data_IF_930849759995
#
_entry.id   IF_930849759995
#
_cell.length_a   1.000
_cell.length_b   1.000
_cell.length_c   1.000
_cell.angle_alpha   90.00
_cell.angle_beta   90.00
_cell.angle_gamma   90.00
#
_symmetry.space_group_name_H-M   'P 1'
#
loop_
_entity.id
_entity.type
_entity.pdbx_description
1 polymer ?
#
# COMPACT_ATOMS: atom_id res chain seq x y z
N UNK A 1 20.82 9.70 -33.16
CA UNK A 1 21.13 7.92 -33.57
C UNK A 1 20.83 7.33 -31.96
N UNK A 2 21.84 6.94 -31.14
CA UNK A 2 21.68 5.96 -29.79
C UNK A 2 20.49 6.47 -28.91
N UNK A 3 20.51 8.04 -28.81
CA UNK A 3 19.40 8.86 -28.10
C UNK A 3 17.94 8.48 -28.74
N UNK A 4 17.55 9.02 -30.04
CA UNK A 4 16.33 8.09 -30.82
C UNK A 4 16.01 6.32 -30.34
N UNK A 5 17.17 5.64 -30.95
CA UNK A 5 17.12 4.83 -30.56
C UNK A 5 16.41 3.89 -28.77
N UNK A 6 17.20 4.37 -28.25
CA UNK A 6 16.93 4.58 -26.50
C UNK A 6 15.35 4.47 -26.71
N UNK A 7 15.09 6.05 -26.74
CA UNK A 7 13.57 6.66 -26.02
C UNK A 7 12.71 5.96 -27.86
N UNK A 8 12.93 5.22 -28.34
CA UNK A 8 12.28 3.96 -29.28
C UNK A 8 11.83 2.47 -28.43
N UNK A 9 12.85 2.33 -28.55
CA UNK A 9 12.78 1.32 -27.26
C UNK A 9 12.28 1.41 -26.11
N UNK A 10 12.00 2.39 -25.63
CA UNK A 10 11.03 3.20 -24.52
C UNK A 10 9.69 2.88 -25.03
N UNK A 11 9.42 3.52 -25.96
CA UNK A 11 7.99 3.52 -26.50
C UNK A 11 7.65 2.25 -27.00
N UNK A 12 8.14 1.69 -27.65
CA UNK A 12 7.50 -0.27 -28.08
C UNK A 12 7.70 -0.67 -26.59
N UNK A 13 8.20 -0.61 -25.69
CA UNK A 13 7.77 -1.59 -24.45
C UNK A 13 6.80 -0.76 -23.88
N UNK A 14 6.42 0.80 -24.05
CA UNK A 14 5.37 1.06 -23.24
C UNK A 14 3.85 0.89 -24.07
N UNK A 15 4.13 0.88 -25.51
CA UNK A 15 2.83 0.41 -26.37
C UNK A 15 2.50 -0.69 -26.32
N UNK A 16 3.30 -1.87 -26.11
CA UNK A 16 3.01 -3.28 -25.46
C UNK A 16 2.31 -3.47 -24.17
N UNK A 17 3.23 -2.88 -23.22
CA UNK A 17 2.35 -2.75 -21.95
C UNK A 17 0.66 -2.26 -22.11
N UNK A 18 0.14 -0.82 -22.61
CA UNK A 18 -0.90 -0.57 -22.61
C UNK A 18 -1.63 -1.46 -23.79
N UNK A 19 -1.06 -2.29 -24.53
CA UNK A 19 -1.93 -3.23 -25.12
C UNK A 19 -2.46 -4.65 -24.07
N UNK A 20 -1.36 -4.99 -23.41
CA UNK A 20 -1.41 -6.32 -22.33
C UNK A 20 -2.49 -5.42 -21.14
N UNK A 21 -2.06 -3.98 -20.75
CA UNK A 21 -3.21 -3.58 -19.74
C UNK A 21 -4.55 -3.73 -20.20
N UNK A 22 -5.19 -3.25 -21.47
CA UNK A 22 -6.38 -3.20 -22.45
C UNK A 22 -7.16 -4.87 -22.37
N UNK A 23 -5.51 -6.02 -22.21
CA UNK A 23 -6.37 -7.14 -22.26
C UNK A 23 -6.47 -8.03 -21.09
N UNK A 24 -5.73 -7.46 -20.31
CA UNK A 24 -5.79 -8.19 -18.59
C UNK A 24 -7.41 -8.08 -18.17
N UNK A 25 -7.28 -9.36 -17.56
CA UNK A 25 -8.13 -10.36 -16.81
C UNK A 25 -9.17 -9.61 -16.13
N UNK A 26 -10.44 -9.78 -16.02
CA UNK A 26 -12.04 -9.58 -15.08
C UNK A 26 -11.01 -9.55 -13.59
N UNK A 27 -11.81 -8.87 -12.74
CA UNK A 27 -11.56 -8.80 -11.39
C UNK A 27 -11.77 -9.90 -10.62
N UNK A 28 -10.94 -10.64 -9.67
CA UNK A 28 -11.36 -11.82 -8.85
C UNK A 28 -12.63 -11.20 -8.15
N UNK A 29 -13.87 -12.05 -7.94
CA UNK A 29 -14.49 -11.94 -7.39
C UNK A 29 -14.23 -13.09 -5.53
N UNK A 30 -13.80 -12.44 -4.53
CA UNK A 30 -13.40 -13.37 -3.62
C UNK A 30 -14.13 -13.43 -2.87
N UNK A 31 -15.64 -13.47 -3.10
CA UNK A 31 -16.66 -13.81 -2.31
C UNK A 31 -16.93 -15.75 -2.87
N UNK A 32 -17.01 -15.84 -4.00
CA UNK A 32 -17.00 -17.04 -5.00
C UNK A 32 -15.73 -17.88 -4.47
N UNK A 33 -14.36 -17.27 -4.38
CA UNK A 33 -13.08 -18.07 -4.72
C UNK A 33 -12.73 -19.11 -3.43
N UNK A 34 -12.86 -20.16 -3.27
CA UNK A 34 -12.14 -21.29 -2.16
C UNK A 34 -11.65 -22.00 -2.56
N UNK A 35 -10.48 -22.36 -1.83
CA UNK A 35 -9.92 -21.86 -0.73
C UNK A 35 -9.35 -20.18 -1.24
N UNK A 36 -9.52 -18.83 -0.60
CA UNK A 36 -8.37 -17.85 -0.71
C UNK A 36 -7.17 -18.19 0.00
N UNK A 37 -6.31 -18.75 -0.80
CA UNK A 37 -4.81 -18.96 -0.33
C UNK A 37 -4.25 -17.05 -0.38
N UNK A 38 -3.75 -17.15 1.11
CA UNK A 38 -3.29 -16.07 1.89
C UNK A 38 -1.35 -16.39 1.55
N UNK A 39 -0.62 -15.72 1.15
CA UNK A 39 0.69 -15.89 1.26
C UNK A 39 1.24 -14.91 2.25
N UNK A 40 2.33 -15.38 2.36
CA UNK A 40 3.05 -14.91 3.82
C UNK A 40 4.53 -14.70 3.23
N UNK A 41 5.05 -13.75 3.23
CA UNK A 41 6.09 -13.07 2.98
C UNK A 41 7.09 -12.28 3.88
N UNK A 42 8.10 -12.94 4.93
CA UNK A 42 8.02 -12.06 5.65
C UNK A 42 9.20 -11.11 5.49
N UNK A 43 10.12 -11.24 4.25
CA UNK A 43 10.96 -9.93 3.66
C UNK A 43 12.46 -10.42 4.70
N UNK A 44 12.85 -9.43 4.97
CA UNK A 44 14.27 -8.44 5.46
C UNK A 44 14.21 -7.77 6.93
N UNK A 45 15.29 -8.25 7.80
CA UNK A 45 15.36 -6.95 9.36
C UNK A 45 14.26 -7.32 9.75
N UNK A 46 13.20 -6.71 10.00
CA UNK A 46 12.34 -6.86 11.09
C UNK A 46 11.38 -7.14 10.84
N UNK A 47 10.93 -7.58 9.22
CA UNK A 47 9.78 -8.24 8.69
C UNK A 47 9.28 -9.42 9.11
N UNK A 48 10.21 -10.70 8.96
CA UNK A 48 9.64 -12.06 9.55
C UNK A 48 9.08 -11.69 10.62
N UNK A 49 9.18 -11.25 11.44
CA UNK A 49 9.38 -11.19 13.26
C UNK A 49 7.87 -10.61 13.44
N UNK A 50 7.69 -9.60 12.89
CA UNK A 50 5.92 -8.61 12.50
C UNK A 50 5.26 -9.28 11.67
N UNK A 51 5.47 -9.32 10.66
CA UNK A 51 4.52 -10.74 9.76
C UNK A 51 4.17 -11.76 10.34
N UNK A 52 4.91 -12.65 11.10
CA UNK A 52 5.15 -13.22 11.99
C UNK A 52 3.93 -13.09 12.76
N UNK A 53 3.94 -12.56 13.21
CA UNK A 53 2.76 -11.84 14.35
C UNK A 53 1.38 -11.03 14.03
N UNK A 54 1.70 -10.99 12.55
CA UNK A 54 0.47 -10.42 12.00
C UNK A 54 -0.60 -11.37 11.59
N UNK A 55 0.77 -12.71 10.77
CA UNK A 55 0.14 -14.04 10.29
C UNK A 55 -0.97 -15.04 11.73
N UNK A 56 -0.17 -14.54 12.81
CA UNK A 56 -1.24 -15.43 13.92
C UNK A 56 -1.90 -14.74 14.32
N UNK A 57 -2.19 -13.25 14.40
CA UNK A 57 -3.68 -12.43 14.66
C UNK A 57 -4.63 -12.61 13.21
N UNK A 58 -3.96 -12.67 12.18
CA UNK A 58 -4.95 -13.18 11.31
C UNK A 58 -5.20 -14.48 11.27
N UNK A 59 -4.58 -15.85 11.83
CA UNK A 59 -5.00 -17.15 11.76
C UNK A 59 -6.30 -16.84 12.97
N UNK A 60 -6.24 -16.84 14.02
CA UNK A 60 -6.78 -16.23 15.02
C UNK A 60 -8.56 -16.07 14.52
N UNK A 61 -8.42 -14.75 13.94
CA UNK A 61 -9.36 -14.50 13.38
C UNK A 61 -10.08 -15.13 12.22
N UNK A 62 -9.32 -15.81 11.42
CA UNK A 62 -10.06 -16.41 10.49
C UNK A 62 -9.76 -18.25 10.96
N UNK A 63 -9.66 -18.61 12.48
CA UNK A 63 -9.72 -19.59 12.82
C UNK A 63 -10.61 -20.84 11.93
N UNK A 64 -12.05 -20.30 12.28
CA UNK A 64 -13.13 -21.47 11.43
C UNK A 64 -12.96 -21.38 9.85
N UNK A 65 -12.44 -20.25 9.09
CA UNK A 65 -12.38 -20.36 7.69
C UNK A 65 -11.57 -21.42 7.32
N UNK A 66 -10.18 -21.37 8.47
CA UNK A 66 -9.31 -22.00 7.83
C UNK A 66 -9.77 -23.38 7.96
N UNK A 67 -10.75 -23.80 9.37
CA UNK A 67 -10.89 -24.71 9.67
C UNK A 67 -11.91 -26.02 8.50
N UNK A 68 -12.72 -24.75 8.15
CA UNK A 68 -13.47 -25.13 7.02
C UNK A 68 -12.64 -25.09 5.95
N UNK A 69 -11.66 -24.72 5.24
CA UNK A 69 -10.90 -24.69 4.28
C UNK A 69 -11.22 -23.99 3.13
N UNK A 70 -11.89 -22.42 4.38
CA UNK A 70 -12.30 -21.92 2.85
C UNK A 70 -11.31 -20.33 3.02
N UNK A 71 -9.81 -20.92 3.50
CA UNK A 71 -8.70 -19.53 3.46
C UNK A 71 -8.17 -21.25 4.14
N UNK A 72 -6.77 -20.43 3.04
CA UNK A 72 -5.40 -21.31 3.40
C UNK A 72 -4.43 -20.66 3.60
N UNK A 73 -3.44 -20.52 4.54
CA UNK A 73 -2.02 -19.63 4.96
C UNK A 73 -1.01 -20.11 4.51
N UNK A 74 0.04 -19.72 2.99
CA UNK A 74 1.05 -20.08 2.72
C UNK A 74 2.43 -19.59 2.66
N UNK A 75 3.03 -19.64 3.70
CA UNK A 75 4.60 -19.24 3.92
C UNK A 75 5.41 -19.11 2.79
N UNK A 76 5.59 -18.40 2.07
CA UNK A 76 6.43 -18.46 1.05
C UNK A 76 8.39 -17.85 1.47
N UNK A 77 9.42 -18.47 1.54
CA UNK A 77 10.56 -18.07 2.09
C UNK A 77 11.24 -17.50 0.82
N UNK A 78 12.66 -17.44 0.83
CA UNK A 78 13.28 -17.00 -0.02
C UNK A 78 13.54 -15.90 -0.80
N UNK A 79 12.68 -14.88 -0.26
CA UNK A 79 12.62 -13.41 -0.56
C UNK A 79 12.98 -12.71 0.04
N UNK A 80 14.61 -13.16 0.41
CA UNK A 80 15.33 -12.14 1.21
C UNK A 80 16.72 -11.18 0.63
N UNK A 81 17.10 -10.60 1.05
CA UNK A 81 18.11 -9.79 0.57
C UNK A 81 19.20 -10.49 -0.04
N UNK A 82 19.81 -11.46 1.04
CA UNK A 82 20.67 -12.35 0.57
C UNK A 82 20.45 -13.45 -0.30
N UNK A 83 19.24 -14.00 -0.47
CA UNK A 83 18.84 -14.67 -1.68
C UNK A 83 18.58 -14.06 -3.14
N UNK A 84 18.43 -12.72 -2.85
CA UNK A 84 18.08 -12.08 -4.26
C UNK A 84 19.13 -11.28 -4.62
N UNK A 85 20.14 -11.01 -3.66
CA UNK A 85 21.70 -10.87 -4.56
C UNK A 85 22.51 -12.02 -4.95
N UNK A 86 22.54 -13.48 -4.23
CA UNK A 86 22.92 -14.25 -5.08
C UNK A 86 22.62 -14.65 -6.42
N UNK A 87 21.12 -14.46 -6.86
CA UNK A 87 20.53 -14.64 -7.95
C UNK A 87 20.32 -13.34 -9.12
N UNK A 88 21.31 -12.43 -8.20
CA UNK A 88 20.97 -10.74 -9.35
C UNK A 88 19.84 -10.43 -9.57
N UNK A 89 18.46 -11.11 -9.25
CA UNK A 89 17.61 -10.68 -9.56
C UNK A 89 16.61 -9.85 -8.19
N UNK A 90 15.21 -9.16 -8.45
CA UNK A 90 14.37 -8.02 -7.62
C UNK A 90 13.45 -9.28 -6.65
N UNK A 91 13.42 -10.56 -7.54
CA UNK A 91 12.91 -12.08 -6.96
C UNK A 91 13.63 -13.02 -7.69
N UNK A 92 13.48 -14.24 -6.66
CA UNK A 92 14.14 -15.37 -6.98
C UNK A 92 13.02 -15.90 -7.92
N UNK A 93 13.32 -16.24 -9.06
CA UNK A 93 11.84 -17.39 -10.13
C UNK A 93 11.36 -18.16 -9.34
N UNK A 94 11.67 -19.18 -8.46
CA UNK A 94 11.30 -20.47 -7.32
C UNK A 94 10.16 -19.28 -6.52
N UNK A 95 10.49 -18.50 -6.18
CA UNK A 95 9.99 -17.10 -5.14
C UNK A 95 8.68 -16.79 -6.02
N UNK A 96 8.80 -16.18 -6.95
CA UNK A 96 7.90 -14.96 -8.01
C UNK A 96 7.09 -16.52 -8.38
N UNK A 97 7.20 -17.88 -9.04
CA UNK A 97 6.08 -18.90 -9.04
C UNK A 97 5.16 -19.29 -7.56
N UNK A 98 5.69 -19.18 -6.60
CA UNK A 98 5.38 -19.54 -4.75
C UNK A 98 4.25 -18.68 -5.15
N UNK A 99 4.81 -17.07 -5.31
CA UNK A 99 3.80 -15.94 -5.25
C UNK A 99 2.83 -15.70 -6.35
N UNK A 100 2.81 -16.52 -7.42
CA UNK A 100 1.39 -16.40 -8.78
C UNK A 100 0.93 -17.29 -8.04
N UNK A 101 1.35 -18.52 -7.30
CA UNK A 101 -0.08 -19.46 -6.95
C UNK A 101 -0.86 -18.40 -5.71
N UNK A 102 -0.76 -17.95 -5.24
CA UNK A 102 -1.37 -16.85 -3.85
C UNK A 102 -2.31 -16.33 -4.96
N UNK A 103 -3.51 -15.79 -3.88
CA UNK A 103 -4.65 -14.88 -4.30
C UNK A 103 -4.40 -13.65 -3.97
N UNK A 104 -3.73 -13.33 -2.10
CA UNK A 104 -3.58 -12.45 -1.87
C UNK A 104 -2.28 -12.47 -1.08
N UNK A 105 -1.75 -11.60 -0.54
CA UNK A 105 -0.36 -11.47 0.06
C UNK A 105 -0.38 -10.73 0.99
N UNK A 106 0.61 -10.87 2.39
CA UNK A 106 0.70 -10.46 3.77
C UNK A 106 2.33 -10.46 3.65
N UNK A 107 2.74 -9.22 3.54
CA UNK A 107 4.16 -8.89 3.10
C UNK A 107 4.64 -8.25 4.06
N UNK A 108 6.16 -8.46 4.72
CA UNK A 108 7.20 -7.72 5.56
C UNK A 108 7.91 -6.56 4.87
N UNK A 109 8.40 -5.99 5.50
CA UNK A 109 9.25 -4.58 4.51
C UNK A 109 10.64 -6.11 3.58
N UNK A 110 11.01 -5.19 2.54
CA UNK A 110 12.11 -5.83 1.72
C UNK A 110 13.22 -4.56 1.74
N UNK A 111 14.70 -5.19 1.95
CA UNK A 111 15.84 -3.74 1.57
C UNK A 111 16.04 -3.64 0.48
N UNK A 112 16.06 -2.25 0.09
CA UNK A 112 16.46 -2.46 -1.36
C UNK A 112 18.01 -1.64 -1.05
N UNK A 113 18.69 -2.07 -1.72
CA UNK A 113 20.32 -1.98 -1.74
C UNK A 113 20.74 -0.25 -2.13
N UNK A 114 21.37 0.33 -1.47
CA UNK A 114 21.74 1.88 -1.75
C UNK A 114 23.20 1.80 -1.75
N UNK A 115 23.67 2.65 -2.87
CA UNK A 115 25.16 3.14 -2.74
C UNK A 115 25.82 2.55 -1.32
N UNK A 116 26.84 2.48 -0.74
CA UNK A 116 27.62 1.88 0.08
C UNK A 116 27.05 0.51 0.91
N UNK A 117 26.10 -0.02 0.76
CA UNK A 117 25.65 -1.19 1.53
C UNK A 117 26.47 -2.33 0.93
N UNK A 118 26.43 -3.59 1.64
CA UNK A 118 27.11 -4.82 1.55
C UNK A 118 26.35 -5.06 0.13
N UNK A 119 25.57 -4.90 -0.63
CA UNK A 119 24.86 -5.73 -1.54
C UNK A 119 24.65 -5.19 -2.75
N UNK A 120 24.55 -6.05 -3.68
CA UNK A 120 24.77 -5.53 -5.00
C UNK A 120 23.52 -4.70 -5.31
N UNK A 121 23.60 -3.75 -6.34
CA UNK A 121 22.87 -3.02 -7.30
C UNK A 121 21.46 -3.62 -7.94
N UNK A 122 20.63 -3.86 -7.30
CA UNK A 122 19.47 -5.01 -7.37
C UNK A 122 18.44 -3.82 -7.37
N UNK A 123 17.53 -4.49 -8.34
CA UNK A 123 15.90 -3.79 -8.46
C UNK A 123 15.10 -3.74 -6.96
N UNK A 124 14.22 -2.38 -6.81
CA UNK A 124 13.21 -3.24 -5.87
C UNK A 124 12.40 -4.19 -5.87
N UNK A 125 12.46 -5.28 -4.86
CA UNK A 125 11.59 -6.03 -4.54
C UNK A 125 10.08 -6.00 -4.85
N UNK A 126 10.06 -4.81 -3.76
CA UNK A 126 8.44 -3.73 -4.09
C UNK A 126 7.79 -3.86 -5.24
N UNK A 127 8.60 -3.00 -5.56
CA UNK A 127 8.78 -2.55 -7.64
C UNK A 127 8.48 -3.92 -8.11
N UNK A 128 9.36 -4.71 -8.27
CA UNK A 128 9.15 -6.14 -9.23
C UNK A 128 7.63 -6.55 -8.68
N UNK A 129 7.40 -6.91 -7.23
CA UNK A 129 5.94 -7.83 -7.55
C UNK A 129 4.90 -6.99 -7.16
N UNK A 130 4.83 -5.46 -7.60
CA UNK A 130 3.58 -5.06 -8.07
C UNK A 130 3.46 -4.80 -9.53
N UNK A 131 4.49 -4.63 -10.16
CA UNK A 131 4.76 -5.11 -11.73
C UNK A 131 4.19 -6.14 -11.90
N UNK A 132 4.88 -6.96 -11.62
CA UNK A 132 5.01 -9.00 -11.82
C UNK A 132 3.30 -9.31 -11.99
N UNK A 133 2.74 -8.44 -11.01
CA UNK A 133 1.18 -8.88 -10.41
C UNK A 133 0.41 -7.72 -10.54
N UNK A 134 0.35 -7.23 -11.72
CA UNK A 134 -0.11 -5.56 -12.17
C UNK A 134 -0.93 -5.26 -11.31
N UNK A 135 -0.34 -4.88 -9.60
CA UNK A 135 -0.95 -4.49 -8.65
C UNK A 135 -0.72 -2.60 -9.12
N UNK A 136 -1.58 -2.38 -9.53
CA UNK A 136 -2.08 -1.03 -10.18
C UNK A 136 -2.48 0.48 -9.35
N UNK A 137 -2.79 0.14 -7.98
CA UNK A 137 -3.57 0.84 -6.95
C UNK A 137 -2.60 0.96 -5.83
N UNK A 138 -1.96 1.54 -5.25
CA UNK A 138 -1.94 1.45 -4.18
C UNK A 138 -2.36 2.39 -3.27
N UNK A 139 -3.35 1.57 -2.12
CA UNK A 139 -4.60 2.41 -1.72
C UNK A 139 -3.51 2.92 -0.02
N UNK A 140 -4.25 3.70 0.50
CA UNK A 140 -3.88 4.28 2.33
C UNK A 140 -4.63 4.74 2.38
N UNK A 141 -4.91 4.09 3.71
CA UNK A 141 -6.08 4.94 4.52
C UNK A 141 -5.59 6.22 5.32
N UNK A 142 -5.82 7.40 5.35
CA UNK A 142 -5.56 7.87 6.79
C UNK A 142 -6.81 8.45 7.66
N UNK A 143 -6.87 8.62 9.06
CA UNK A 143 -7.86 8.35 9.84
C UNK A 143 -7.70 9.29 11.32
N UNK A 144 -7.52 10.30 11.43
CA UNK A 144 -7.70 10.92 12.52
C UNK A 144 -8.74 11.39 13.36
N UNK A 145 -9.86 10.69 14.16
CA UNK A 145 -11.25 11.51 14.36
C UNK A 145 -11.23 12.52 14.68
N UNK A 146 -10.52 12.66 16.19
CA UNK A 146 -10.48 14.34 16.34
C UNK A 146 -9.84 14.90 15.92
N UNK A 147 -9.28 14.97 14.93
CA UNK A 147 -8.95 16.09 13.51
C UNK A 147 -10.06 16.22 12.65
N UNK A 148 -11.26 15.44 12.25
CA UNK A 148 -11.85 15.19 11.58
C UNK A 148 -11.29 14.80 9.86
N UNK A 149 -10.14 14.07 10.62
CA UNK A 149 -9.22 13.33 9.43
C UNK A 149 -9.79 12.03 9.09
N UNK A 150 -10.69 11.82 7.77
CA UNK A 150 -10.66 10.48 7.42
C UNK A 150 -11.05 10.39 5.81
N UNK A 151 -9.37 10.59 5.15
CA UNK A 151 -8.92 10.57 3.46
C UNK A 151 -8.79 9.13 3.32
N UNK A 152 -9.05 8.74 1.93
CA UNK A 152 -8.34 7.44 1.50
C UNK A 152 -7.56 7.82 0.25
N UNK A 153 -6.48 7.88 -0.13
CA UNK A 153 -5.27 7.93 -1.36
C UNK A 153 -5.60 6.29 -2.40
N UNK A 154 -5.49 6.77 -3.37
CA UNK A 154 -5.73 5.66 -5.03
C UNK A 154 -4.81 6.58 -5.12
N UNK A 155 -3.01 5.80 -5.08
CA UNK A 155 -1.94 5.94 -6.11
C UNK A 155 -1.71 5.56 -6.71
N UNK A 156 -1.54 6.14 -8.03
CA UNK A 156 -1.39 4.71 -9.14
C UNK A 156 -0.29 4.09 -9.46
N UNK A 157 0.43 2.96 -9.48
CA UNK A 157 1.03 2.36 -8.82
C UNK A 157 2.48 1.42 -9.82
N UNK A 158 1.89 1.81 -10.96
CA UNK A 158 2.75 0.88 -12.05
C UNK A 158 3.29 1.85 -13.31
N UNK A 159 3.04 3.04 -13.53
CA UNK A 159 3.70 4.16 -13.91
C UNK A 159 4.00 5.37 -14.15
N UNK A 160 4.29 6.46 -14.36
CA UNK A 160 5.13 7.57 -14.00
C UNK A 160 6.31 7.41 -14.22
N UNK A 161 7.09 8.62 -13.32
CA UNK A 161 8.66 8.32 -13.40
C UNK A 161 9.03 7.51 -12.82
N UNK A 162 8.13 6.22 -12.15
CA UNK A 162 8.87 5.26 -11.68
C UNK A 162 8.99 4.07 -12.53
N UNK A 163 7.96 3.88 -13.50
CA UNK A 163 8.05 3.06 -14.19
C UNK A 163 9.36 3.44 -15.14
N UNK A 164 9.52 4.70 -15.81
CA UNK A 164 10.50 5.32 -16.73
C UNK A 164 12.51 5.56 -15.63
N UNK A 165 12.23 5.80 -14.51
CA UNK A 165 13.76 6.69 -13.53
C UNK A 165 14.83 5.32 -14.22
N UNK A 166 14.62 4.19 -14.46
CA UNK A 166 16.04 3.52 -14.90
C UNK A 166 16.68 3.74 -16.10
N UNK A 167 15.35 4.53 -16.73
CA UNK A 167 15.69 4.44 -18.25
C UNK A 167 16.13 6.25 -18.62
N UNK A 168 16.41 7.00 -17.62
CA UNK A 168 16.76 8.22 -17.84
C UNK A 168 18.27 8.22 -18.64
N UNK A 169 18.79 9.43 -19.25
CA UNK A 169 19.94 8.87 -19.90
C UNK A 169 21.04 10.75 -19.42
N UNK A 170 22.42 10.57 -19.21
CA UNK A 170 22.81 11.67 -19.08
C UNK A 170 23.18 11.52 -20.72
N UNK A 171 23.24 12.98 -21.02
CA UNK A 171 23.35 13.48 -22.82
C UNK A 171 24.23 13.85 -22.70
N UNK A 172 24.83 14.46 -21.10
CA UNK A 172 26.20 15.11 -21.24
C UNK A 172 26.27 15.24 -19.78
N UNK A 173 27.62 15.78 -19.72
CA UNK A 173 27.84 15.77 -18.49
C UNK A 173 26.94 16.90 -17.15
N UNK A 174 26.26 18.04 -18.09
CA UNK A 174 26.13 19.04 -17.68
C UNK A 174 24.33 18.79 -17.73
N UNK A 175 24.26 18.05 -18.85
CA UNK A 175 22.40 17.63 -19.39
C UNK A 175 21.73 16.09 -18.81
N UNK A 176 20.86 15.99 -18.02
CA UNK A 176 20.24 14.85 -17.78
C UNK A 176 18.72 14.91 -18.07
N UNK A 177 18.23 13.56 -18.42
CA UNK A 177 17.00 13.36 -18.92
C UNK A 177 16.51 12.47 -18.29
N UNK A 178 15.19 12.58 -17.26
CA UNK A 178 14.60 11.72 -17.26
C UNK A 178 12.87 11.65 -18.21
N UNK A 179 12.36 10.29 -17.86
CA UNK A 179 11.03 10.44 -18.51
C UNK A 179 10.22 10.34 -17.49
N UNK A 180 8.38 11.10 -17.81
CA UNK A 180 7.17 10.51 -16.95
C UNK A 180 6.36 10.05 -18.41
N UNK A 181 5.46 9.25 -18.03
CA UNK A 181 4.71 8.81 -19.01
C UNK A 181 3.04 8.08 -18.13
N UNK A 182 1.97 8.69 -18.76
CA UNK A 182 1.02 8.28 -17.83
C UNK A 182 0.65 7.50 -19.48
N UNK A 183 -0.33 6.32 -19.17
CA UNK A 183 -1.43 6.35 -20.49
C UNK A 183 -2.66 6.24 -19.82
N UNK A 184 -3.95 5.89 -20.88
CA UNK A 184 -5.16 6.29 -20.57
C UNK A 184 -5.63 4.98 -19.46
N UNK A 185 -5.39 3.53 -20.10
CA UNK A 185 -6.12 2.94 -19.51
C UNK A 185 -5.28 2.56 -18.01
N UNK A 186 -4.36 2.89 -17.98
CA UNK A 186 -3.57 3.23 -16.22
C UNK A 186 -4.23 3.86 -15.35
N UNK A 187 -4.54 5.18 -16.17
CA UNK A 187 -5.25 6.26 -15.57
C UNK A 187 -6.98 5.80 -15.20
N UNK A 188 -7.60 5.15 -16.09
CA UNK A 188 -9.05 4.78 -15.86
C UNK A 188 -9.16 3.98 -14.94
N UNK A 189 -8.21 2.62 -14.76
CA UNK A 189 -8.68 1.56 -14.10
C UNK A 189 -8.56 2.34 -12.42
N UNK A 190 -7.40 3.06 -12.07
CA UNK A 190 -7.25 3.42 -10.99
C UNK A 190 -8.39 5.00 -10.16
N UNK A 191 -8.86 5.20 -11.57
CA UNK A 191 -9.73 6.85 -11.00
C UNK A 191 -11.21 5.80 -10.67
N UNK A 192 -11.34 4.79 -12.01
CA UNK A 192 -12.45 4.20 -11.58
C UNK A 192 -12.71 3.30 -10.30
N UNK A 193 -11.25 2.75 -9.43
CA UNK A 193 -11.38 2.23 -8.19
C UNK A 193 -11.71 3.38 -7.28
N UNK A 194 -10.97 4.49 -7.52
CA UNK A 194 -11.36 5.77 -6.46
C UNK A 194 -12.94 6.08 -6.28
N UNK A 195 -13.81 6.30 -7.61
CA UNK A 195 -15.12 6.37 -7.65
C UNK A 195 -15.95 5.77 -7.23
N UNK A 196 -15.53 3.93 -7.68
CA UNK A 196 -16.46 2.89 -7.07
C UNK A 196 -16.06 2.83 -5.43
N UNK A 197 -14.62 3.06 -4.97
CA UNK A 197 -15.29 3.41 -3.23
C UNK A 197 -15.59 4.32 -2.83
N UNK A 198 -15.75 5.33 -3.53
CA UNK A 198 -16.84 6.55 -3.25
C UNK A 198 -18.08 6.26 -2.84
N UNK A 199 -18.36 5.82 -4.11
CA UNK A 199 -19.87 4.88 -3.98
C UNK A 199 -20.17 4.59 -3.28
N UNK A 200 -19.46 2.79 -2.55
CA UNK A 200 -19.60 2.05 -1.95
C UNK A 200 -19.40 2.73 -0.29
N UNK A 201 -18.45 3.41 -0.39
CA UNK A 201 -18.79 3.98 1.22
C UNK A 201 -19.27 5.38 1.59
N UNK A 202 -19.93 5.55 1.00
CA UNK A 202 -21.00 7.41 0.75
C UNK A 202 -20.22 8.01 0.97
N UNK A 203 -19.01 7.96 0.32
CA UNK A 203 -18.32 9.57 0.11
C UNK A 203 -18.53 10.38 -1.16
N UNK A 204 -18.75 12.34 -0.55
CA UNK A 204 -19.34 12.69 -1.19
C UNK A 204 -18.36 13.44 -2.28
N UNK A 205 -17.39 13.45 -2.53
CA UNK A 205 -16.00 14.13 -3.09
C UNK A 205 -14.83 12.91 -3.30
N UNK A 206 -14.76 12.75 -4.91
CA UNK A 206 -13.43 12.22 -5.16
C UNK A 206 -12.48 13.76 -5.92
N UNK A 207 -10.99 14.00 -5.26
CA UNK A 207 -10.02 14.49 -5.83
C UNK A 207 -9.02 14.33 -6.51
N UNK A 208 -8.70 14.54 -7.65
CA UNK A 208 -7.69 14.67 -8.00
C UNK A 208 -6.30 15.41 -7.90
N UNK A 209 -5.36 14.68 -7.87
CA UNK A 209 -4.12 15.94 -7.78
C UNK A 209 -2.85 15.22 -8.60
N UNK A 210 -2.84 16.48 -9.49
CA UNK A 210 -1.76 16.67 -10.49
C UNK A 210 -0.98 17.92 -10.39
N UNK A 211 0.16 18.06 -11.15
CA UNK A 211 0.90 19.21 -11.68
C UNK A 211 0.77 19.57 -13.25
N UNK A 212 -0.78 19.47 -13.37
CA UNK A 212 -1.10 19.73 -15.19
C UNK A 212 -1.05 21.20 -15.96
N UNK A 213 -1.02 21.83 -14.83
CA UNK A 213 -0.60 23.36 -14.87
C UNK A 213 1.18 23.31 -15.35
N UNK A 214 1.74 22.41 -15.39
CA UNK A 214 3.67 22.94 -15.43
C UNK A 214 3.32 21.17 -16.74
N UNK A 215 3.09 19.96 -15.87
CA UNK A 215 2.93 18.82 -16.55
C UNK A 215 1.66 18.52 -17.47
N UNK A 216 2.02 19.42 -18.94
CA UNK A 216 0.66 19.21 -19.40
C UNK A 216 0.30 18.29 -20.47
N UNK A 217 1.51 17.47 -20.75
CA UNK A 217 0.57 16.49 -21.60
C UNK A 217 0.47 14.73 -20.66
N UNK A 218 1.41 14.70 -19.78
CA UNK A 218 0.84 13.23 -18.78
C UNK A 218 -0.20 13.62 -17.97
N UNK A 219 0.21 14.29 -17.29
CA UNK A 219 -0.74 14.97 -16.14
C UNK A 219 -1.95 15.42 -16.79
N UNK A 220 -2.15 15.96 -17.55
CA UNK A 220 -3.59 16.74 -18.55
C UNK A 220 -3.79 15.28 -19.45
N UNK A 221 -3.40 14.54 -19.33
CA UNK A 221 -4.28 13.00 -19.83
C UNK A 221 -4.37 12.36 -18.70
N UNK A 222 -4.16 12.42 -17.41
CA UNK A 222 -4.37 11.81 -16.61
C UNK A 222 -6.01 13.06 -16.21
N UNK A 223 -5.76 13.82 -16.15
CA UNK A 223 -7.19 15.15 -15.41
C UNK A 223 -7.92 14.94 -16.36
N UNK A 224 -7.97 14.86 -17.72
CA UNK A 224 -8.78 14.46 -18.69
C UNK A 224 -9.53 13.26 -18.51
N UNK A 225 -9.01 11.94 -18.61
CA UNK A 225 -9.59 10.68 -18.12
C UNK A 225 -10.51 11.04 -16.86
N UNK A 226 -10.12 11.95 -15.66
CA UNK A 226 -10.65 12.14 -15.00
C UNK A 226 -11.60 12.52 -14.68
N UNK A 227 -12.32 13.66 -15.69
CA UNK A 227 -13.50 14.48 -15.66
C UNK A 227 -14.59 12.98 -16.82
N UNK A 228 -13.49 12.70 -17.71
CA UNK A 228 -14.44 11.56 -18.61
C UNK A 228 -15.00 10.49 -17.51
N UNK A 229 -14.71 10.25 -16.44
CA UNK A 229 -14.62 8.96 -15.34
C UNK A 229 -15.94 9.67 -14.33
N UNK A 230 -15.62 10.80 -13.99
CA UNK A 230 -16.13 11.23 -13.22
C UNK A 230 -17.91 11.55 -14.02
N UNK A 231 -18.36 11.59 -14.70
CA UNK A 231 -19.70 11.65 -15.88
C UNK A 231 -20.52 10.66 -15.35
N UNK A 232 -19.61 9.49 -15.63
CA UNK A 232 -20.51 7.99 -14.95
C UNK A 232 -21.00 7.90 -13.51
N UNK A 233 -20.28 9.12 -12.21
CA UNK A 233 -21.09 9.35 -11.16
C UNK A 233 -21.60 10.24 -10.36
N UNK A 234 -22.60 10.25 -11.20
CA UNK A 234 -23.22 11.49 -10.33
C UNK A 234 -24.15 11.42 -9.39
N UNK A 235 -23.56 12.36 -8.74
CA UNK A 235 -23.74 12.59 -6.86
C UNK A 235 -22.75 12.80 -6.14
N UNK A 236 -21.59 12.01 -6.93
CA UNK A 236 -20.06 12.56 -6.44
C UNK A 236 -19.53 13.75 -7.10
N UNK A 237 -19.15 14.64 -6.10
CA UNK A 237 -17.88 15.85 -6.67
C UNK A 237 -16.85 15.63 -7.02
N UNK A 238 -16.78 15.71 -8.18
CA UNK A 238 -15.61 15.80 -8.56
C UNK A 238 -14.48 16.92 -9.16
N UNK A 239 -13.09 17.04 -8.28
CA UNK A 239 -12.54 18.01 -8.47
C UNK A 239 -11.20 17.76 -8.09
N UNK A 240 -10.07 19.30 -9.01
CA UNK A 240 -8.90 18.62 -8.81
C UNK A 240 -8.11 19.76 -8.34
N UNK A 241 -7.36 19.51 -7.65
CA UNK A 241 -6.23 20.17 -7.43
C UNK A 241 -4.44 19.72 -7.99
N UNK A 242 -3.71 21.23 -7.71
CA UNK A 242 -2.42 21.15 -7.91
C UNK A 242 -1.55 20.39 -6.41
N UNK A 243 -0.63 19.55 -6.40
CA UNK A 243 0.10 18.76 -5.81
C UNK A 243 0.86 19.72 -4.63
N UNK A 244 1.12 21.14 -5.55
CA UNK A 244 1.88 21.82 -4.24
C UNK A 244 0.76 22.41 -3.36
N UNK A 245 -0.41 22.78 -3.69
CA UNK A 245 -1.52 23.69 -2.95
C UNK A 245 -2.04 22.62 -2.34
N UNK A 246 -2.50 21.39 -2.63
CA UNK A 246 -3.07 20.30 -1.97
C UNK A 246 -2.30 19.83 -0.46
N UNK A 247 -0.82 19.78 -1.00
CA UNK A 247 0.09 19.74 0.25
C UNK A 247 -0.15 20.45 1.52
N UNK A 248 -0.30 21.78 1.03
CA UNK A 248 -0.29 23.48 1.98
C UNK A 248 -1.75 23.03 2.62
N UNK A 249 -2.91 22.41 1.87
CA UNK A 249 -4.63 22.30 2.28
C UNK A 249 -4.69 21.00 3.15
N UNK A 250 -3.87 19.58 2.98
CA UNK A 250 -3.83 18.83 4.11
C UNK A 250 -3.47 19.42 5.32
N UNK A 251 -2.17 20.57 5.50
CA UNK A 251 -2.21 20.95 7.11
C UNK A 251 -3.06 22.44 7.26
N UNK A 252 -4.35 22.65 6.35
CA UNK A 252 -4.80 23.90 6.71
C UNK A 252 -6.17 22.68 7.19
N UNK A 253 -6.13 23.57 8.71
CA UNK A 253 -7.24 23.27 9.70
C UNK A 253 -8.40 23.16 8.80
N UNK A 254 -8.61 24.38 8.01
CA UNK A 254 -9.39 24.68 7.68
C UNK A 254 -10.61 23.93 6.61
N UNK A 255 -9.65 23.18 6.07
CA UNK A 255 -9.65 22.66 4.58
C UNK A 255 -9.89 21.28 4.59
N UNK A 256 -8.75 20.43 5.22
CA UNK A 256 -8.36 19.35 5.46
C UNK A 256 -9.50 18.47 5.85
N UNK A 257 -10.59 18.57 6.22
CA UNK A 257 -11.58 18.10 6.79
C UNK A 257 -12.26 18.07 5.64
N UNK A 258 -12.91 18.66 4.40
CA UNK A 258 -13.27 18.58 3.31
C UNK A 258 -12.82 17.67 2.18
N UNK A 259 -11.72 16.82 2.40
CA UNK A 259 -11.23 15.75 1.14
C UNK A 259 -11.30 14.54 2.11
N UNK A 260 -11.85 13.61 1.02
CA UNK A 260 -12.21 12.10 1.18
C UNK A 260 -11.35 11.41 0.48
N UNK A 261 -11.77 11.20 -0.59
CA UNK A 261 -10.96 10.48 -1.48
C UNK A 261 -10.17 11.05 -2.41
N UNK A 262 -9.07 10.49 -2.50
CA UNK A 262 -7.84 11.48 -3.40
C UNK A 262 -7.43 10.39 -4.28
N UNK A 263 -7.06 10.68 -5.80
CA UNK A 263 -6.57 10.08 -6.89
C UNK A 263 -5.76 10.51 -7.23
N UNK A 264 -3.93 10.16 -7.49
CA UNK A 264 -3.19 10.72 -8.06
C UNK A 264 -1.93 9.80 -8.93
N UNK A 265 -1.36 10.31 -9.39
CA UNK A 265 -0.07 9.39 -10.52
C UNK A 265 0.88 9.25 -9.36
N UNK A 266 2.09 8.38 -9.89
CA UNK A 266 2.63 7.35 -8.76
C UNK A 266 3.22 8.20 -7.85
N UNK A 267 4.17 9.58 -8.73
CA UNK A 267 4.94 10.31 -7.63
C UNK A 267 4.32 11.15 -6.86
N UNK A 268 3.17 11.79 -6.90
CA UNK A 268 2.57 12.79 -6.24
C UNK A 268 1.62 11.85 -5.24
N UNK A 269 1.27 10.84 -5.60
CA UNK A 269 0.59 10.03 -4.39
C UNK A 269 1.69 9.73 -3.74
N UNK A 270 2.81 9.33 -4.01
CA UNK A 270 3.72 8.91 -2.94
C UNK A 270 4.66 9.84 -1.88
N UNK A 271 5.09 10.78 -2.28
CA UNK A 271 4.79 12.19 -1.17
C UNK A 271 3.57 12.39 -0.20
N UNK A 272 2.48 12.72 -0.91
CA UNK A 272 1.37 13.34 -0.32
C UNK A 272 1.00 12.02 0.66
N UNK A 273 1.00 11.16 0.25
CA UNK A 273 0.64 9.84 1.49
C UNK A 273 1.22 9.53 2.70
N UNK A 274 2.99 9.74 2.61
CA UNK A 274 3.85 9.42 3.64
C UNK A 274 3.80 11.01 4.68
N UNK A 275 3.34 11.90 3.82
CA UNK A 275 2.78 13.44 4.15
C UNK A 275 1.95 13.04 5.44
N UNK A 276 0.85 12.73 4.58
CA UNK A 276 -0.41 12.24 5.50
C UNK A 276 -0.36 11.11 6.46
N UNK A 277 0.81 10.41 6.65
CA UNK A 277 0.88 9.01 7.48
C UNK A 277 1.39 9.76 8.56
N UNK A 278 1.79 11.21 8.24
CA UNK A 278 2.49 11.98 9.84
C UNK A 278 1.29 12.29 10.89
N UNK A 279 -0.11 12.68 10.26
CA UNK A 279 -1.05 12.61 11.23
C UNK A 279 -2.09 11.89 12.18
N UNK A 280 -1.18 10.25 11.97
CA UNK A 280 -1.77 9.27 12.30
C UNK A 280 -0.37 8.62 13.27
N UNK A 281 0.69 9.34 13.56
CA UNK A 281 1.64 9.07 14.06
C UNK A 281 2.93 8.28 13.28
N UNK A 282 2.73 8.68 12.36
CA UNK A 282 3.94 8.66 11.36
C UNK A 282 3.77 6.97 10.69
N UNK A 283 4.59 6.92 9.14
CA UNK A 283 4.58 5.68 8.52
C UNK A 283 4.41 4.78 9.23
N UNK A 284 5.49 5.01 10.13
CA UNK A 284 5.46 3.18 11.15
C UNK A 284 4.15 2.45 11.61
N UNK A 285 2.69 3.55 12.04
CA UNK A 285 1.53 2.80 12.01
C UNK A 285 0.85 2.86 10.93
N UNK A 286 1.17 2.86 10.01
CA UNK A 286 -0.01 2.50 8.52
C UNK A 286 0.46 1.70 7.85
N UNK A 287 -0.55 1.00 7.49
CA UNK A 287 -0.69 -0.30 6.67
C UNK A 287 -0.93 0.41 4.77
N UNK A 288 -0.54 -0.70 3.95
CA UNK A 288 -0.86 -0.25 2.89
C UNK A 288 -1.14 -1.17 1.96
N UNK A 289 -2.19 -1.10 1.39
CA UNK A 289 -2.66 -2.12 -0.10
C UNK A 289 -2.07 -1.66 -1.66
N UNK A 290 -1.81 -2.91 -1.95
CA UNK A 290 -1.97 -2.95 -3.14
C UNK A 290 -2.59 -3.88 -4.23
N UNK A 291 -3.75 -3.04 -4.34
CA UNK A 291 -4.64 -3.71 -5.34
C UNK A 291 -4.43 -4.13 -7.21
N UNK A 292 -4.25 -5.32 -7.58
CA UNK A 292 -4.56 -5.02 -8.65
C UNK A 292 -6.03 -6.02 -9.18
N UNK A 293 -6.31 -6.19 -10.18
CA UNK A 293 -7.50 -7.17 -10.91
C UNK A 293 -7.49 -8.69 -10.46
N UNK A 294 -6.09 -9.20 -10.54
CA UNK A 294 -5.80 -10.91 -9.97
C UNK A 294 -5.59 -11.12 -8.58
N UNK A 295 -4.72 -10.33 -8.39
CA UNK A 295 -3.80 -10.52 -7.17
C UNK A 295 -4.01 -9.38 -6.02
N UNK A 296 -3.67 -9.31 -4.84
CA UNK A 296 -3.01 -8.19 -3.73
C UNK A 296 -2.97 -8.42 -2.93
N UNK A 297 -1.64 -7.07 -2.10
CA UNK A 297 -0.59 -7.49 -1.63
C UNK A 297 -0.95 -6.54 -0.67
N UNK A 298 -0.48 -7.07 0.94
CA UNK A 298 -1.15 -5.77 1.42
C UNK A 298 0.06 -5.70 2.88
N UNK A 299 1.05 -4.74 3.01
CA UNK A 299 2.48 -4.67 3.24
C UNK A 299 2.70 -3.31 4.47
N UNK A 300 3.25 -3.42 5.09
CA UNK A 300 3.56 -1.86 6.26
C UNK A 300 4.32 -0.98 5.05
N UNK A 301 4.24 0.25 5.24
CA UNK A 301 4.91 1.25 4.29
C UNK A 301 6.20 1.58 4.91
N UNK A 302 6.53 1.32 6.78
CA UNK A 302 7.69 1.52 6.68
C UNK A 302 8.92 0.25 6.07
N UNK A 303 10.27 0.61 6.16
CA UNK A 303 11.53 -0.13 5.64
C UNK A 303 11.80 -1.27 6.76
N UNK A 304 13.20 -2.51 6.07
CA UNK A 304 13.25 -3.66 6.92
C UNK A 304 14.02 -3.00 8.51
N UNK A 305 14.03 -1.97 8.79
CA UNK A 305 15.06 -1.77 9.95
C UNK A 305 16.09 -2.41 10.14
N UNK A 306 17.52 -2.88 9.46
CA UNK A 306 18.40 -4.02 9.62
C UNK A 306 19.10 -3.75 10.94
N UNK A 307 19.44 -2.28 11.88
CA UNK A 307 20.04 -1.70 12.91
C UNK A 307 19.17 -2.62 14.15
N UNK A 308 17.81 -2.75 13.91
CA UNK A 308 17.73 -3.72 15.06
C UNK A 308 17.27 -4.90 14.93
N UNK A 309 17.91 -5.29 13.65
CA UNK A 309 18.62 -7.34 13.91
C UNK A 309 19.64 -7.29 14.75
N UNK A 310 20.61 -6.14 14.15
CA UNK A 310 22.17 -5.69 14.39
C UNK A 310 22.25 -5.98 15.93
N UNK A 311 21.37 -4.70 16.82
CA UNK A 311 21.35 -4.48 17.88
C UNK A 311 20.77 -5.37 19.17
N UNK A 312 19.65 -6.48 18.42
CA UNK A 312 19.22 -7.78 18.82
C UNK A 312 17.72 -7.24 19.88
N UNK A 313 17.06 -6.74 18.89
CA UNK A 313 16.05 -5.84 19.82
C UNK A 313 14.80 -5.87 18.35
N UNK A 314 14.88 -6.96 17.69
CA UNK A 314 13.72 -7.54 16.60
C UNK A 314 12.49 -7.60 17.64
N UNK A 315 12.26 -8.63 18.23
CA UNK A 315 11.14 -8.46 20.07
C UNK A 315 10.56 -7.37 20.03
N UNK A 316 11.30 -6.64 20.00
CA UNK A 316 10.67 -4.98 20.64
C UNK A 316 10.14 -4.18 19.03
N UNK A 317 10.03 -4.61 17.68
CA UNK A 317 9.97 -3.81 16.46
C UNK A 317 8.12 -4.06 16.70
N UNK A 318 7.49 -3.05 16.62
CA UNK A 318 6.23 -2.44 16.20
C UNK A 318 5.15 -3.71 14.79
N UNK A 319 4.76 -4.14 15.46
CA UNK A 319 4.29 -4.92 14.23
C UNK A 319 2.54 -3.92 13.97
N UNK A 320 2.28 -3.05 14.32
CA UNK A 320 0.98 -2.23 14.31
C UNK A 320 0.22 -1.94 12.48
N UNK A 321 1.73 -1.67 11.94
CA UNK A 321 1.25 -1.50 10.41
C UNK A 321 1.40 -2.51 9.35
N UNK A 322 1.69 -3.86 9.53
CA UNK A 322 1.06 -5.35 8.99
C UNK A 322 0.13 -5.67 9.63
N UNK A 323 -0.34 -5.32 10.74
CA UNK A 323 -1.30 -6.20 11.70
C UNK A 323 -2.72 -5.13 10.80
N UNK A 324 -2.49 -3.77 10.76
CA UNK A 324 -3.05 -2.79 10.02
C UNK A 324 -3.76 -3.14 8.33
N UNK A 325 -2.66 -3.43 7.65
CA UNK A 325 -1.98 -3.95 6.36
C UNK A 325 -3.38 -5.43 6.61
N UNK A 326 -3.11 -6.33 7.50
CA UNK A 326 -4.04 -7.36 7.46
C UNK A 326 -5.44 -6.93 7.71
N UNK A 327 -6.09 -6.22 8.37
CA UNK A 327 -7.64 -5.67 8.17
C UNK A 327 -7.56 -5.08 7.14
N UNK A 328 -6.75 -4.53 6.63
CA UNK A 328 -7.36 -4.16 4.88
C UNK A 328 -7.31 -5.93 4.19
N UNK A 329 -6.83 -6.44 4.54
CA UNK A 329 -7.14 -7.96 4.09
C UNK A 329 -8.42 -8.19 4.29
N UNK A 330 -8.45 -8.52 5.01
CA UNK A 330 -9.70 -8.99 5.65
C UNK A 330 -10.83 -8.26 4.94
N UNK A 331 -10.87 -7.14 4.72
CA UNK A 331 -11.99 -6.40 4.50
C UNK A 331 -11.74 -6.34 2.82
N UNK A 332 -10.81 -6.81 2.23
CA UNK A 332 -10.93 -7.37 1.19
C UNK A 332 -10.89 -8.40 0.49
N UNK A 333 -11.04 -9.29 1.10
CA UNK A 333 -11.47 -10.96 1.04
C UNK A 333 -12.87 -11.07 1.33
N UNK A 334 -13.84 -9.94 2.02
CA UNK A 334 -15.01 -10.52 2.14
C UNK A 334 -15.49 -10.39 3.76
N UNK A 335 -14.73 -10.97 4.44
CA UNK A 335 -13.97 -10.75 6.16
C UNK A 335 -14.62 -9.63 6.70
N UNK A 336 -15.52 -8.63 6.29
CA UNK A 336 -15.28 -6.82 6.88
C UNK A 336 -15.75 -6.83 8.15
N UNK A 337 -16.58 -7.61 8.85
CA UNK A 337 -16.69 -7.55 9.82
C UNK A 337 -15.56 -7.97 11.51
N UNK A 338 -14.28 -8.49 10.60
CA UNK A 338 -13.35 -9.05 11.17
C UNK A 338 -12.60 -8.00 11.05
N UNK A 339 -12.28 -7.27 9.99
CA UNK A 339 -11.52 -6.28 9.87
C UNK A 339 -11.71 -4.70 10.28
N UNK A 340 -13.11 -4.59 10.29
CA UNK A 340 -13.37 -3.60 11.40
C UNK A 340 -13.25 -4.18 12.74
N UNK A 341 -13.34 -5.30 13.72
CA UNK A 341 -13.10 -5.56 14.81
C UNK A 341 -11.30 -5.33 15.18
N UNK A 342 -11.03 -5.53 13.98
CA UNK A 342 -9.36 -5.88 14.07
C UNK A 342 -8.57 -4.08 14.02
N UNK A 343 -9.27 -3.30 13.51
CA UNK A 343 -9.19 -2.18 13.23
C UNK A 343 -10.03 -1.24 14.59
N UNK A 344 -10.90 -1.42 15.12
CA UNK A 344 -11.40 -1.06 16.80
C UNK A 344 -10.43 -1.53 17.56
N UNK A 345 -10.09 -2.49 17.80
CA UNK A 345 -8.85 -2.79 18.82
C UNK A 345 -7.75 -2.70 18.81
N UNK A 346 -7.11 -2.02 17.37
CA UNK A 346 -5.47 -1.82 16.89
C UNK A 346 -5.86 -0.18 17.57
N UNK A 347 -7.39 0.65 17.03
CA UNK A 347 -6.91 1.79 17.42
C UNK A 347 -7.39 2.17 19.45
N UNK A 348 -7.69 1.20 20.03
CA UNK A 348 -7.63 0.80 21.21
C UNK A 348 -6.83 0.90 21.93
N UNK A 349 -5.90 -0.09 21.78
CA UNK A 349 -4.65 -0.53 21.78
C UNK A 349 -3.27 0.08 21.84
N UNK A 350 -3.12 0.80 20.75
CA UNK A 350 -2.28 1.46 19.73
C UNK A 350 -2.28 3.16 19.95
N UNK A 351 -3.79 3.57 20.46
CA UNK A 351 -4.24 5.00 20.48
C UNK A 351 -5.05 5.54 21.56
N UNK A 352 -5.61 4.65 21.59
CA UNK A 352 -6.66 5.21 22.78
C UNK A 352 -5.68 5.15 24.55
N UNK A 353 -6.06 3.77 24.75
CA UNK A 353 -5.46 2.97 26.22
C UNK A 353 -4.10 3.21 26.32
N UNK A 354 -3.61 2.71 25.54
CA UNK A 354 -1.86 3.00 25.25
C UNK A 354 -1.51 1.97 26.40
N UNK A 355 -2.02 0.98 26.94
CA UNK A 355 -1.50 0.46 27.84
C UNK A 355 -0.34 -0.53 28.19
N UNK A 356 0.00 -1.20 26.72
CA UNK A 356 1.33 -1.16 26.33
C UNK A 356 1.97 -0.51 25.00
N UNK A 357 3.30 0.01 25.10
CA UNK A 357 3.76 1.06 24.53
C UNK A 357 4.92 0.54 23.62
N UNK A 358 4.76 1.00 22.58
CA UNK A 358 5.85 0.14 21.63
C UNK A 358 7.00 1.36 21.27
N UNK A 359 8.17 0.64 21.81
CA UNK A 359 9.22 2.20 21.88
C UNK A 359 10.42 1.25 20.96
N UNK A 360 10.57 0.49 20.15
CA UNK A 360 11.10 -0.84 19.36
C UNK A 360 12.85 -1.02 21.17
N UNK A 361 12.53 -0.67 21.84
CA UNK A 361 13.61 -0.92 22.92
C UNK A 361 12.84 -1.73 23.79
N UNK A 362 13.77 -2.34 25.25
CA UNK A 362 13.47 -3.17 25.82
C UNK A 362 12.75 -2.35 27.09
N UNK A 363 12.88 -0.93 27.25
CA UNK A 363 12.20 0.44 27.91
C UNK A 363 10.62 -0.22 27.49
N UNK A 364 9.98 -0.34 26.41
CA UNK A 364 8.51 -1.01 25.64
C UNK A 364 8.15 -2.35 26.18
N UNK A 365 7.19 -2.74 25.61
CA UNK A 365 7.03 -4.02 25.22
C UNK A 365 7.33 -4.81 24.10
N UNK A 366 7.14 -5.55 23.97
CA UNK A 366 7.09 -6.53 22.91
C UNK A 366 6.51 -6.44 21.87
N UNK A 367 6.29 -6.90 20.59
CA UNK A 367 5.70 -7.15 19.87
C UNK A 367 4.31 -8.45 19.98
N UNK A 368 4.67 -9.12 20.47
CA UNK A 368 4.28 -10.61 21.08
C UNK A 368 2.73 -9.63 22.12
N UNK A 369 3.97 -9.17 22.72
CA UNK A 369 3.22 -8.96 23.88
C UNK A 369 1.97 -7.95 23.66
N UNK A 370 2.07 -6.92 22.94
CA UNK A 370 1.33 -5.88 22.20
C UNK A 370 -0.06 -6.65 21.12
N UNK A 371 0.53 -8.00 20.33
CA UNK A 371 -0.86 -8.43 19.78
C UNK A 371 -1.28 -9.30 20.41
N UNK A 372 -1.20 -10.18 21.87
CA UNK A 372 -1.94 -10.44 22.57
C UNK A 372 -2.93 -9.79 23.48
N UNK A 373 -2.53 -8.25 23.54
CA UNK A 373 -3.55 -7.22 24.40
C UNK A 373 -4.30 -6.68 22.82
N UNK A 374 -3.87 -6.76 21.86
CA UNK A 374 -4.85 -6.53 20.54
C UNK A 374 -6.18 -7.78 20.59
N UNK A 375 -5.56 -9.14 20.88
CA UNK A 375 -6.25 -10.18 20.53
C UNK A 375 -7.44 -10.30 21.84
N UNK A 376 -7.09 -10.14 23.30
CA UNK A 376 -7.44 -9.99 24.13
C UNK A 376 -8.80 -8.99 24.66
N UNK A 377 -8.56 -7.36 23.51
CA UNK A 377 -9.48 -6.68 22.94
C UNK A 377 -10.22 -6.87 22.11
N UNK A 378 -10.44 -8.13 21.14
CA UNK A 378 -10.86 -8.32 19.77
C UNK A 378 -11.73 -8.91 20.47
N UNK A 379 -11.76 -10.15 21.74
CA UNK A 379 -12.52 -10.97 22.12
C UNK A 379 -13.47 -9.82 23.15
N UNK A 380 -13.45 -8.99 23.56
CA UNK A 380 -14.69 -7.75 24.43
C UNK A 380 -15.86 -7.83 23.74
N UNK A 381 -16.74 -8.59 24.14
CA UNK A 381 -18.13 -8.26 23.62
C UNK A 381 -18.76 -6.83 23.63
N UNK A 382 -18.11 -6.28 24.28
CA UNK A 382 -18.58 -4.41 24.66
C UNK A 382 -17.16 -3.97 23.21
N UNK A 383 -16.73 -4.30 22.63
CA UNK A 383 -15.69 -3.78 21.64
C UNK A 383 -15.87 -1.80 21.02
N UNK A 384 -17.08 -2.70 20.54
CA UNK A 384 -17.60 -1.51 19.04
C UNK A 384 -18.09 -0.58 20.65
N UNK A 385 -18.88 -0.71 21.48
CA UNK A 385 -18.80 0.40 22.78
C UNK A 385 -17.71 1.52 23.40
N UNK A 386 -17.32 0.61 23.76
CA UNK A 386 -15.79 0.48 24.06
C UNK A 386 -15.05 1.65 23.68
N UNK A 387 -15.06 0.88 21.75
CA UNK A 387 -14.07 2.29 21.00
C UNK A 387 -14.65 3.57 20.73
N UNK A 388 -16.39 3.85 20.81
CA UNK A 388 -16.87 4.45 20.48
C UNK A 388 -17.60 5.81 21.26
N UNK A 389 -16.40 5.04 22.93
CA UNK A 389 -16.47 5.78 23.98
C UNK A 389 -14.96 7.15 23.73
N UNK A 390 -14.20 6.33 23.12
CA UNK A 390 -12.77 7.07 22.56
C UNK A 390 -13.32 8.20 21.58
N UNK A 391 -14.16 7.92 21.01
CA UNK A 391 -14.47 8.87 19.00
C UNK A 391 -15.15 10.43 19.95
N UNK A 392 -15.76 10.39 21.31
CA UNK A 392 -16.86 11.04 21.51
C UNK A 392 -15.80 12.23 22.27
N UNK A 393 -14.90 12.11 22.73
CA UNK A 393 -14.12 12.96 24.01
C UNK A 393 -12.81 14.01 22.59
N UNK A 394 -13.31 13.33 21.46
CA UNK A 394 -12.00 14.30 20.55
C UNK A 394 -12.54 15.32 20.03
#
# INVERSE_FOLDING_TARGET
MKAMEHFGGILEKQLKRVETIKKAEEWIDYTKLKPIIIGVIGGDGIGPYITGEAQRVLEHLLKNEVAEGKVEFRVIEGCTIERRAEVMKPIPDDVLEEIKKCHVLLKGPTTTPKKGDPWPNIESANVAIRKELDLFANVRPVRVPSQGIDWIFFRENTEDVYALGPFGIEVTPDLAIDFKMITKPGSERIIRLAFEYAKKNNKTRVTAVTKANVVKTTDGLFLKTFYEIAKEYPGINADDWFIDIMTAKLVDTKRRTEFQVLVLPNLYGDILTDEAAEFQGGVGTAGSANIGKRYAMFEAIHGSAPRMVQEGRTQYADPSSVIRAGAMLLNHIGYVELGKKLEMALDICGQYEKKLVMTGRSTGATGRDFCNYILETIEDPNLENRWKEYQKVG
#
